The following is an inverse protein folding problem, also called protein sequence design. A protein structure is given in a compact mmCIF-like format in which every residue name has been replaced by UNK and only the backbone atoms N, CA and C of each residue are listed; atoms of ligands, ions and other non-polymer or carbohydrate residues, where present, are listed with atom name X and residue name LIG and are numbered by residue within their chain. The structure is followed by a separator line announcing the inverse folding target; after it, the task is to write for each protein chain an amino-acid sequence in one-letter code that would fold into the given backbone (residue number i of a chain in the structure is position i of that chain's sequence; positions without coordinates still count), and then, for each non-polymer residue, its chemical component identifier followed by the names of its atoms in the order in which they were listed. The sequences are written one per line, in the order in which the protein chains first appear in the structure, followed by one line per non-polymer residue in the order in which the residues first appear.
data_IF_619407888611
#
_entry.id   IF_619407888611
#
_cell.length_a   1.000
_cell.length_b   1.000
_cell.length_c   1.000
_cell.angle_alpha   90.00
_cell.angle_beta   90.00
_cell.angle_gamma   90.00
#
_symmetry.space_group_name_H-M   'P 1'
#
loop_
_entity.id
_entity.type
_entity.pdbx_description
1 polymer ?
#
# COMPACT_ATOMS: atom_id res chain seq x y z
N UNK A 1 -38.61 -8.93 -4.44
CA UNK A 1 -38.22 -7.83 -5.45
C UNK A 1 -36.65 -7.15 -5.16
N UNK A 2 -36.32 -7.48 -6.87
CA UNK A 2 -34.97 -7.53 -6.80
C UNK A 2 -34.38 -5.57 -6.66
N UNK A 3 -33.24 -5.89 -5.66
CA UNK A 3 -32.95 -4.95 -5.97
C UNK A 3 -31.77 -4.05 -6.79
N UNK A 4 -32.19 -3.04 -7.45
CA UNK A 4 -31.57 -2.70 -8.73
C UNK A 4 -30.01 -1.89 -7.99
N UNK A 5 -29.04 -2.36 -7.71
CA UNK A 5 -27.65 -2.27 -8.19
C UNK A 5 -27.46 -0.88 -8.72
N UNK A 6 -27.71 0.57 -8.65
CA UNK A 6 -27.44 1.50 -9.23
C UNK A 6 -25.53 1.45 -9.01
N UNK A 7 -25.39 0.88 -9.93
CA UNK A 7 -23.54 1.06 -10.04
C UNK A 7 -23.51 2.74 -10.81
N UNK A 8 -23.92 3.96 -9.72
CA UNK A 8 -23.46 4.98 -9.98
C UNK A 8 -22.31 5.37 -10.61
N UNK A 9 -22.13 5.68 -11.64
CA UNK A 9 -20.46 6.35 -12.54
C UNK A 9 -20.04 6.90 -11.97
N UNK A 10 -19.43 7.00 -10.38
CA UNK A 10 -18.52 7.48 -10.34
C UNK A 10 -17.40 7.87 -10.47
N UNK A 11 -17.13 8.53 -11.90
CA UNK A 11 -16.03 9.39 -12.62
C UNK A 11 -15.13 10.15 -11.76
N UNK A 12 -15.52 9.94 -10.75
CA UNK A 12 -14.92 10.91 -9.96
C UNK A 12 -13.74 10.55 -9.69
N UNK A 13 -12.85 11.96 -9.02
CA UNK A 13 -11.20 11.41 -8.55
C UNK A 13 -11.43 10.93 -7.09
N UNK A 14 -10.77 9.69 -7.06
CA UNK A 14 -10.63 9.24 -5.71
C UNK A 14 -9.36 9.17 -5.30
N UNK A 15 -9.19 9.23 -3.54
CA UNK A 15 -8.38 9.33 -2.60
C UNK A 15 -8.01 8.12 -2.32
N UNK A 16 -6.44 7.64 -2.04
CA UNK A 16 -6.51 6.64 -1.40
C UNK A 16 -5.37 6.72 -0.37
N UNK A 17 -5.05 6.03 0.92
CA UNK A 17 -3.96 6.13 1.68
C UNK A 17 -3.04 4.86 1.42
N UNK A 18 -1.96 5.41 1.24
CA UNK A 18 -1.09 4.15 1.30
C UNK A 18 0.10 3.59 2.53
N UNK A 19 0.02 2.88 2.86
CA UNK A 19 1.53 2.34 3.81
C UNK A 19 2.43 1.94 4.02
N UNK A 20 2.62 1.16 2.99
CA UNK A 20 3.54 0.67 2.59
C UNK A 20 4.55 0.54 1.16
N UNK A 21 4.25 -0.31 0.49
CA UNK A 21 5.64 -0.21 -1.17
C UNK A 21 4.24 0.76 -1.85
N UNK A 22 3.10 0.36 -2.15
CA UNK A 22 2.82 1.82 -3.32
C UNK A 22 2.80 3.48 -2.32
N UNK A 23 4.10 3.56 -1.00
CA UNK A 23 4.20 4.51 -0.75
C UNK A 23 5.23 5.15 -1.84
N UNK A 24 5.49 4.52 -2.64
CA UNK A 24 6.63 4.36 -3.76
C UNK A 24 5.70 5.01 -5.05
N UNK A 25 6.60 5.92 -6.43
CA UNK A 25 5.55 5.97 -6.96
C UNK A 25 6.19 5.28 -7.75
N UNK A 26 7.45 4.97 -8.29
CA UNK A 26 7.64 3.88 -9.05
C UNK A 26 6.95 2.73 -8.82
N UNK A 27 6.71 2.07 -7.40
CA UNK A 27 5.78 0.48 -7.23
C UNK A 27 4.17 0.90 -7.87
N UNK A 28 3.60 2.45 -7.57
CA UNK A 28 2.58 2.64 -7.38
C UNK A 28 2.08 2.75 -9.54
N UNK A 29 2.92 3.58 -9.75
CA UNK A 29 2.96 3.37 -11.62
C UNK A 29 2.95 2.13 -11.97
N UNK A 30 4.00 1.14 -11.82
CA UNK A 30 3.90 0.25 -12.20
C UNK A 30 2.83 -0.53 -12.15
N UNK A 31 2.01 -0.95 -10.66
CA UNK A 31 0.75 -1.03 -10.52
C UNK A 31 -0.58 -0.22 -11.75
N UNK A 32 -0.33 1.01 -11.85
CA UNK A 32 -1.63 1.44 -12.13
C UNK A 32 -1.00 1.55 -13.73
N UNK A 33 -0.03 1.27 -14.23
CA UNK A 33 0.37 2.26 -16.07
C UNK A 33 1.09 1.05 -16.60
N UNK A 34 1.77 -0.54 -15.71
CA UNK A 34 2.33 -1.17 -16.37
C UNK A 34 3.87 -0.81 -16.39
N UNK A 35 4.49 0.59 -16.22
CA UNK A 35 5.77 0.77 -16.15
C UNK A 35 6.05 1.74 -14.99
N UNK A 36 7.36 1.15 -14.40
CA UNK A 36 7.69 2.34 -13.38
C UNK A 36 8.03 3.78 -13.28
N UNK A 37 8.77 4.06 -15.11
CA UNK A 37 8.32 5.43 -15.12
C UNK A 37 6.92 5.66 -16.41
N UNK A 38 6.48 6.84 -15.79
CA UNK A 38 5.34 7.42 -16.77
C UNK A 38 5.52 8.75 -17.03
N UNK A 39 5.06 8.96 -18.36
CA UNK A 39 5.17 10.63 -18.70
C UNK A 39 4.78 11.55 -18.35
N UNK A 40 5.25 13.04 -18.08
CA UNK A 40 5.00 14.02 -17.05
C UNK A 40 3.18 14.24 -17.18
N UNK A 41 3.10 13.82 -18.09
CA UNK A 41 1.22 14.11 -18.21
C UNK A 41 0.53 13.26 -17.68
N UNK A 42 1.33 11.72 -17.31
CA UNK A 42 0.18 10.93 -16.55
C UNK A 42 0.96 11.23 -14.62
N UNK A 43 1.98 11.09 -14.61
CA UNK A 43 2.75 11.45 -13.58
C UNK A 43 1.98 12.81 -12.78
N UNK A 44 1.77 14.00 -13.16
CA UNK A 44 1.13 15.17 -12.73
C UNK A 44 -0.75 14.66 -12.72
N UNK A 45 -1.17 13.54 -12.92
CA UNK A 45 -2.78 13.28 -12.77
C UNK A 45 -2.86 13.07 -11.28
N UNK A 46 -1.57 12.52 -10.36
CA UNK A 46 -1.41 12.37 -8.81
C UNK A 46 -0.22 12.97 -8.09
N UNK A 47 -1.06 13.39 -6.83
CA UNK A 47 -0.64 14.30 -6.13
C UNK A 47 -0.20 13.02 -4.92
N UNK A 48 1.02 13.00 -4.83
CA UNK A 48 1.44 12.26 -3.38
C UNK A 48 1.74 13.08 -2.24
N UNK A 49 0.69 13.31 -1.08
CA UNK A 49 0.96 13.83 0.25
C UNK A 49 1.61 12.96 1.50
N UNK A 50 2.55 13.51 2.22
CA UNK A 50 2.24 12.86 3.45
C UNK A 50 1.18 13.26 4.43
N UNK A 51 0.81 11.53 4.97
CA UNK A 51 -0.64 11.99 5.97
C UNK A 51 0.16 10.83 7.03
N UNK A 52 -1.15 11.15 7.84
CA UNK A 52 -1.58 10.22 9.28
C UNK A 52 -2.93 9.65 9.43
N UNK A 53 -2.84 7.98 9.77
CA UNK A 53 -3.91 7.54 9.92
C UNK A 53 -3.72 7.15 11.37
N UNK A 54 -4.74 7.41 12.22
CA UNK A 54 -4.73 7.17 13.52
C UNK A 54 -5.89 5.97 13.89
N UNK A 55 -5.37 5.42 14.88
CA UNK A 55 -5.93 4.31 15.38
C UNK A 55 -5.81 2.98 14.87
N UNK A 56 -4.77 3.27 14.01
CA UNK A 56 -4.01 2.14 13.43
C UNK A 56 -2.57 1.65 13.56
N UNK A 57 -2.09 0.26 13.34
CA UNK A 57 -0.66 -0.26 13.59
C UNK A 57 -0.60 -0.83 12.42
N UNK A 58 0.42 -0.73 12.16
CA UNK A 58 1.47 -1.32 10.47
C UNK A 58 1.97 -2.11 11.29
N UNK A 59 2.47 -3.44 10.78
CA UNK A 59 3.15 -4.47 11.05
C UNK A 59 3.62 -4.87 9.71
N UNK A 60 4.79 -5.73 9.94
CA UNK A 60 5.40 -6.58 8.48
C UNK A 60 4.34 -8.03 8.18
N UNK A 61 4.31 -8.31 7.32
CA UNK A 61 3.41 -9.52 7.20
C UNK A 61 4.56 -10.50 6.61
N UNK A 62 4.69 -11.43 7.42
CA UNK A 62 5.53 -12.91 7.81
C UNK A 62 5.65 -13.17 6.41
N UNK A 63 7.07 -13.16 5.97
CA UNK A 63 7.47 -13.84 4.70
C UNK A 63 7.27 -12.82 3.41
N UNK A 64 6.90 -11.76 3.87
CA UNK A 64 6.82 -10.74 2.80
C UNK A 64 7.47 -9.04 2.55
N UNK A 65 7.59 -8.61 1.49
CA UNK A 65 8.21 -7.38 1.65
C UNK A 65 7.23 -6.20 1.88
N UNK A 66 6.11 -6.40 2.04
CA UNK A 66 5.07 -5.50 2.39
C UNK A 66 4.48 -5.85 3.48
N UNK A 67 3.96 -4.75 3.96
CA UNK A 67 2.99 -4.40 5.54
C UNK A 67 1.34 -4.54 5.50
N UNK A 68 1.31 -4.85 6.62
CA UNK A 68 -0.42 -4.56 7.17
C UNK A 68 -0.66 -4.04 7.91
N UNK A 69 -1.98 -3.52 7.64
CA UNK A 69 -2.08 -2.35 8.76
C UNK A 69 -3.34 -3.25 9.49
N UNK A 70 -3.64 -3.00 10.85
CA UNK A 70 -5.02 -3.81 11.80
C UNK A 70 -5.11 -2.49 12.69
N UNK A 71 -6.26 -2.66 13.16
CA UNK A 71 -7.34 -1.34 14.01
C UNK A 71 -5.90 -1.74 15.17
N UNK A 72 -5.86 -0.62 16.07
CA UNK A 72 -4.84 -0.61 17.45
C UNK A 72 -5.28 1.05 17.86
N UNK A 73 -6.02 0.99 18.89
CA UNK A 73 -6.60 2.42 19.36
C UNK A 73 -5.04 3.07 20.34
N UNK A 74 -4.84 4.35 19.87
CA UNK A 74 -4.18 5.21 20.44
C UNK A 74 -2.27 4.76 19.49
N UNK A 75 -2.59 4.09 18.47
CA UNK A 75 -1.76 4.04 17.57
C UNK A 75 -1.88 4.48 16.36
N UNK A 76 -0.90 4.94 15.36
CA UNK A 76 -0.92 5.75 14.52
C UNK A 76 -0.25 4.61 13.10
N UNK A 77 -0.71 5.66 11.92
CA UNK A 77 0.46 5.04 10.80
C UNK A 77 0.54 6.46 9.84
N UNK A 78 2.26 7.12 9.78
CA UNK A 78 2.05 7.46 8.88
C UNK A 78 2.45 6.66 7.41
N UNK A 79 2.06 7.23 6.44
CA UNK A 79 2.28 7.05 5.18
C UNK A 79 1.80 8.15 4.12
N UNK A 80 1.29 7.87 2.71
CA UNK A 80 1.18 9.02 1.74
C UNK A 80 -0.25 8.83 1.31
N UNK A 81 -1.46 9.69 1.56
CA UNK A 81 -2.16 9.93 0.84
C UNK A 81 -1.98 10.11 -0.46
N UNK A 82 -2.64 9.31 -2.34
CA UNK A 82 -2.48 9.78 -3.14
C UNK A 82 -4.00 10.21 -3.45
N UNK A 83 -4.27 11.27 -4.69
CA UNK A 83 -5.35 11.82 -4.87
C UNK A 83 -4.95 11.83 -6.40
N UNK A 84 -5.93 11.87 -7.10
CA UNK A 84 -5.90 11.54 -8.95
C UNK A 84 -6.69 10.20 -9.20
N UNK A 85 -6.90 9.32 -8.29
CA UNK A 85 -7.01 7.98 -8.79
C UNK A 85 -8.45 7.57 -9.40
N UNK A 86 -8.19 7.51 -10.57
CA UNK A 86 -9.60 6.88 -11.28
C UNK A 86 -9.74 5.21 -11.19
N UNK A 87 -11.60 4.75 -11.26
CA UNK A 87 -11.98 3.76 -10.78
C UNK A 87 -11.05 2.71 -11.51
N UNK A 88 -10.73 2.70 -12.51
CA UNK A 88 -9.59 2.04 -13.04
C UNK A 88 -8.31 2.05 -12.60
N UNK A 89 -7.74 2.79 -12.20
CA UNK A 89 -6.88 2.86 -11.40
C UNK A 89 -6.85 1.70 -9.55
N UNK A 90 -8.27 2.46 -9.29
CA UNK A 90 -8.64 1.40 -7.90
C UNK A 90 -8.89 -0.09 -8.29
N UNK A 91 -9.63 -0.50 -9.46
CA UNK A 91 -9.45 -1.56 -9.56
C UNK A 91 -8.25 -2.73 -10.24
N UNK A 92 -7.15 -1.70 -10.28
CA UNK A 92 -5.76 -2.45 -10.57
C UNK A 92 -5.42 -2.89 -9.25
N UNK A 93 -5.66 -1.18 -8.28
CA UNK A 93 -4.85 -1.71 -7.27
C UNK A 93 -5.78 -3.14 -5.99
N UNK A 94 -6.85 -3.07 -6.80
CA UNK A 94 -7.96 -4.24 -5.69
C UNK A 94 -7.26 -5.56 -6.03
N UNK A 95 -6.94 -5.69 -7.52
CA UNK A 95 -6.25 -6.53 -8.40
C UNK A 95 -4.94 -7.17 -7.55
N UNK A 96 -4.05 -6.17 -7.29
CA UNK A 96 -2.68 -6.11 -6.67
C UNK A 96 -2.64 -6.35 -5.36
N UNK A 97 -4.04 -5.92 -4.67
CA UNK A 97 -3.87 -6.20 -2.97
C UNK A 97 -4.02 -7.75 -3.00
N UNK A 98 -5.24 -7.82 -3.86
CA UNK A 98 -5.36 -9.42 -3.58
C UNK A 98 -6.50 -9.50 -2.75
N UNK A 99 -6.31 -10.81 -2.10
CA UNK A 99 -7.73 -11.16 -1.49
C UNK A 99 -7.15 -11.25 0.31
N UNK A 100 -6.18 -10.91 0.37
CA UNK A 100 -5.45 -10.63 1.52
C UNK A 100 -5.47 -9.21 2.53
N UNK A 101 -6.27 -8.22 2.00
CA UNK A 101 -6.87 -6.91 2.12
C UNK A 101 -8.33 -6.60 2.34
N UNK A 102 -8.76 -5.74 2.93
CA UNK A 102 -10.04 -5.30 2.31
C UNK A 102 -9.90 -4.08 2.14
N UNK A 103 -10.80 -3.32 1.02
CA UNK A 103 -10.37 -1.51 0.76
C UNK A 103 -11.65 -1.35 1.93
N UNK A 104 -11.17 -0.25 2.48
CA UNK A 104 -12.17 0.62 3.64
C UNK A 104 -12.26 1.91 3.53
N UNK A 105 -12.67 2.50 3.38
CA UNK A 105 -12.95 4.41 3.85
C UNK A 105 -12.39 4.65 5.17
N UNK A 106 -11.54 5.45 5.26
CA UNK A 106 -10.67 6.04 6.83
C UNK A 106 -10.80 7.85 6.38
N UNK A 107 -10.59 8.10 7.47
CA UNK A 107 -10.01 9.22 7.68
C UNK A 107 -8.84 9.24 8.11
N UNK A 108 -7.93 10.55 7.24
CA UNK A 108 -6.76 10.63 7.09
C UNK A 108 -6.13 12.04 7.72
N UNK A 109 -5.17 12.37 8.18
CA UNK A 109 -4.76 13.75 8.52
C UNK A 109 -3.55 14.15 7.67
N UNK A 110 -3.71 15.41 6.82
CA UNK A 110 -2.49 15.36 6.16
C UNK A 110 -1.60 16.24 6.90
N UNK A 111 0.06 15.85 6.59
CA UNK A 111 0.96 16.06 7.09
C UNK A 111 1.18 17.52 6.83
N UNK A 112 1.91 18.91 7.04
CA UNK A 112 1.99 20.08 7.06
C UNK A 112 3.59 19.98 7.08
N UNK A 113 3.93 19.43 7.89
CA UNK A 113 5.01 19.10 8.28
C UNK A 113 5.44 17.75 9.34
N UNK A 114 6.44 17.38 8.35
CA UNK A 114 6.88 15.44 7.94
C UNK A 114 7.97 16.09 9.74
N UNK A 115 7.92 15.11 10.73
CA UNK A 115 8.57 14.94 11.83
C UNK A 115 9.33 14.20 11.75
N UNK A 116 10.03 13.56 13.12
CA UNK A 116 11.04 12.06 12.77
C UNK A 116 10.21 10.99 12.47
N UNK A 117 10.37 9.52 12.83
CA UNK A 117 10.53 8.26 11.99
C UNK A 117 9.36 7.92 13.66
N UNK A 118 9.33 8.43 14.72
CA UNK A 118 8.27 8.24 15.86
C UNK A 118 7.23 9.02 15.65
N UNK A 119 7.05 10.17 14.62
CA UNK A 119 6.25 11.13 14.44
C UNK A 119 6.59 12.34 15.22
N UNK A 120 7.83 12.31 16.34
CA UNK A 120 7.91 13.25 16.62
C UNK A 120 8.14 15.02 15.66
N UNK A 121 7.58 15.90 16.27
CA UNK A 121 7.44 17.25 15.02
C UNK A 121 6.72 17.16 13.93
N UNK A 122 5.47 16.10 13.87
CA UNK A 122 4.83 15.98 12.89
C UNK A 122 3.89 17.23 12.96
N UNK A 123 3.13 18.13 12.13
CA UNK A 123 2.17 19.44 12.20
C UNK A 123 1.16 18.49 11.15
N UNK A 124 -0.12 18.00 11.87
CA UNK A 124 -1.43 17.27 11.41
C UNK A 124 -2.17 18.81 10.63
N UNK A 125 -2.35 18.71 9.65
CA UNK A 125 -3.46 19.61 8.87
C UNK A 125 -4.65 18.96 8.85
N UNK A 126 -5.39 19.66 7.49
CA UNK A 126 -6.46 19.28 6.92
C UNK A 126 -6.56 17.59 7.10
N UNK A 127 -8.24 17.11 7.48
CA UNK A 127 -8.99 15.85 7.76
C UNK A 127 -9.60 15.73 6.59
N UNK A 128 -9.06 14.36 5.85
CA UNK A 128 -9.50 13.84 4.24
C UNK A 128 -10.06 12.66 4.47
N UNK A 129 -10.62 12.40 3.89
CA UNK A 129 -11.63 10.85 3.70
C UNK A 129 -11.02 10.18 2.24
N UNK A 130 -10.61 9.13 2.35
CA UNK A 130 -9.51 8.33 1.65
C UNK A 130 -10.08 6.84 1.91
N UNK A 131 -9.57 6.32 0.73
CA UNK A 131 -9.78 4.46 0.94
C UNK A 131 -8.32 4.16 1.14
N UNK A 132 -8.24 2.66 1.98
CA UNK A 132 -7.08 2.29 2.35
C UNK A 132 -7.44 1.26 2.70
N UNK A 133 -6.29 0.11 2.17
CA UNK A 133 -6.45 -1.25 2.46
C UNK A 133 -5.92 -1.81 4.01
N UNK A 134 -7.14 -2.63 3.98
CA UNK A 134 -6.62 -3.30 5.43
C UNK A 134 -6.17 -4.90 5.49
N UNK A 135 -5.32 -5.16 6.24
CA UNK A 135 -4.99 -6.63 6.03
C UNK A 135 -6.04 -7.42 7.26
N UNK A 136 -6.70 -8.83 6.65
CA UNK A 136 -7.38 -9.38 7.30
C UNK A 136 -7.38 -10.49 8.61
N UNK A 137 -6.03 -11.11 8.12
CA UNK A 137 -5.01 -11.58 8.98
C UNK A 137 -4.16 -11.70 9.78
N UNK A 138 -4.57 -11.05 10.97
CA UNK A 138 -3.73 -10.83 11.80
C UNK A 138 -2.59 -11.26 12.39
N UNK A 139 -2.76 -13.11 12.41
CA UNK A 139 -1.62 -14.23 12.88
C UNK A 139 -0.65 -14.35 11.81
N UNK A 140 -0.56 -13.14 10.71
CA UNK A 140 0.44 -13.27 9.35
C UNK A 140 1.45 -11.90 9.59
N UNK A 141 1.00 -11.47 10.54
CA UNK A 141 1.37 -9.99 11.24
C UNK A 141 2.61 -10.07 11.98
N UNK A 142 4.13 -9.98 11.87
CA UNK A 142 5.47 -10.10 12.80
C UNK A 142 4.86 -8.69 13.77
N UNK A 143 5.33 -9.14 14.66
CA UNK A 143 4.97 -7.51 15.84
C UNK A 143 6.21 -6.83 15.36
N UNK A 144 7.02 -6.83 14.48
CA UNK A 144 8.45 -5.95 14.03
C UNK A 144 7.18 -4.64 13.15
N UNK A 145 8.06 -3.68 13.60
CA UNK A 145 7.52 -2.31 12.24
C UNK A 145 7.78 -2.55 11.29
N UNK A 146 7.19 -2.37 10.28
CA UNK A 146 7.57 -2.08 8.71
C UNK A 146 7.99 -0.49 8.66
N UNK A 147 9.64 -1.18 7.80
CA UNK A 147 10.65 0.14 7.36
C UNK A 147 10.65 0.28 6.13
N UNK A 148 9.74 1.99 5.74
CA UNK A 148 9.80 2.12 4.23
C UNK A 148 11.20 2.44 3.91
N UNK A 149 12.13 2.89 4.44
CA UNK A 149 13.46 3.07 3.99
C UNK A 149 14.14 1.90 3.92
N UNK A 150 14.20 0.55 4.86
CA UNK A 150 14.56 -0.31 4.75
C UNK A 150 14.04 -1.40 3.06
N UNK A 151 12.90 -1.14 2.79
CA UNK A 151 12.45 -1.33 1.75
C UNK A 151 12.84 -0.79 0.53
N UNK A 152 13.07 0.74 0.31
CA UNK A 152 13.64 1.46 -0.17
C UNK A 152 15.52 0.50 -0.59
N UNK A 153 16.04 0.52 0.15
CA UNK A 153 16.94 0.19 0.21
C UNK A 153 17.56 -1.22 -0.58
N UNK A 154 16.70 -2.19 -0.02
CA UNK A 154 16.88 -3.78 -0.31
C UNK A 154 16.00 -4.62 -1.00
N UNK A 155 14.56 -3.90 -1.24
CA UNK A 155 13.75 -4.55 -2.12
C UNK A 155 13.51 -4.01 -2.97
N UNK A 156 13.12 -2.56 -3.14
CA UNK A 156 12.40 -1.42 -4.03
C UNK A 156 13.33 -2.03 -5.73
N UNK A 157 14.39 -2.68 -5.46
CA UNK A 157 14.83 -3.16 -6.86
C UNK A 157 14.36 -4.14 -7.85
N UNK A 158 13.86 -4.90 -6.88
CA UNK A 158 13.15 -6.20 -7.16
C UNK A 158 11.79 -6.10 -7.58
N UNK A 159 11.07 -5.34 -7.21
CA UNK A 159 9.63 -4.47 -7.29
C UNK A 159 9.72 -3.73 -8.97
N UNK A 160 10.90 -3.32 -8.69
CA UNK A 160 10.85 -2.48 -9.87
C UNK A 160 11.67 -3.00 -11.68
N UNK A 161 12.74 -3.71 -11.30
CA UNK A 161 13.86 -4.59 -12.61
C UNK A 161 13.21 -6.01 -13.15
N UNK A 162 12.07 -6.63 -12.29
CA UNK A 162 11.94 -7.64 -12.70
C UNK A 162 10.55 -7.45 -13.38
N UNK A 163 9.72 -6.66 -13.41
CA UNK A 163 8.08 -6.53 -13.89
C UNK A 163 7.59 -7.23 -13.06
N UNK A 164 6.38 -6.72 -11.92
CA UNK A 164 5.74 -7.28 -10.81
C UNK A 164 5.25 -8.61 -11.16
N UNK A 165 5.20 -9.25 -12.57
CA UNK A 165 4.26 -10.48 -12.97
C UNK A 165 5.26 -11.48 -12.59
N UNK A 166 6.65 -11.01 -12.44
CA UNK A 166 8.14 -12.00 -12.31
C UNK A 166 8.49 -12.24 -10.83
N UNK A 167 7.69 -11.21 -9.99
CA UNK A 167 8.14 -11.54 -8.32
C UNK A 167 7.37 -12.37 -7.75
N UNK A 168 5.63 -12.24 -8.15
CA UNK A 168 4.29 -12.89 -8.15
C UNK A 168 4.59 -14.58 -7.87
N UNK A 169 5.50 -15.14 -9.11
CA UNK A 169 5.79 -16.11 -9.49
C UNK A 169 6.85 -16.85 -8.69
N UNK A 170 7.18 -16.11 -8.27
CA UNK A 170 8.86 -16.43 -7.50
C UNK A 170 8.51 -16.96 -5.87
N UNK A 171 7.34 -16.51 -5.26
CA UNK A 171 7.22 -16.54 -4.11
C UNK A 171 6.20 -17.91 -3.93
N UNK A 172 5.57 -18.76 -4.91
CA UNK A 172 5.28 -20.06 -5.10
C UNK A 172 5.90 -21.17 -5.52
N UNK A 173 7.96 -20.78 -5.56
CA UNK A 173 8.60 -21.87 -5.22
C UNK A 173 9.20 -21.96 -4.20
N UNK A 174 8.30 -23.44 -3.28
CA UNK A 174 8.90 -23.94 -2.40
C UNK A 174 9.89 -25.08 -2.73
N UNK A 175 10.77 -24.80 -3.74
CA UNK A 175 11.72 -25.91 -4.29
C UNK A 175 12.98 -25.62 -3.08
N UNK A 176 12.56 -25.77 -1.50
CA UNK A 176 13.85 -26.13 -1.06
C UNK A 176 13.69 -27.31 -0.27
N UNK A 177 13.01 -28.53 -0.91
CA UNK A 177 13.23 -29.65 -0.93
C UNK A 177 14.71 -30.46 -0.82
N UNK A 178 15.24 -30.90 0.42
CA UNK A 178 15.94 -31.29 0.83
C UNK A 178 16.27 -32.45 0.11
N UNK A 179 17.18 -33.31 -0.16
CA UNK A 179 17.67 -34.29 -0.80
C UNK A 179 19.30 -34.44 -0.10
N UNK A 180 19.35 -34.76 0.89
CA UNK A 180 18.96 -36.36 1.20
C UNK A 180 20.47 -36.89 1.59
N UNK A 181 21.18 -37.27 2.85
CA UNK A 181 21.94 -38.01 2.96
C UNK A 181 21.80 -39.42 2.17
N UNK A 182 23.34 -39.52 1.56
CA UNK A 182 23.70 -40.50 1.33
C UNK A 182 25.22 -40.90 2.89
N UNK A 183 25.16 -41.59 3.23
CA UNK A 183 25.84 -42.08 4.26
C UNK A 183 26.26 -43.92 3.57
#
# INVERSE_FOLDING_TARGET
MAAQNSVASDDGTHCAFFYGTLMVPAVFYTVCYGAKDVPDAIAGLHSFKPAILHGYLRRRVAYADYPGITKAEGRQVAGCLVTGLTRANLEKLDYFEGGQYERRRVKVRLLEKVGDAQGEGNIEGDEVTAETYVFLVERDLEEKEWDLEEFRRDKLQFWTRRGYRDVLEDDQNPEDTAKVAEE
#
